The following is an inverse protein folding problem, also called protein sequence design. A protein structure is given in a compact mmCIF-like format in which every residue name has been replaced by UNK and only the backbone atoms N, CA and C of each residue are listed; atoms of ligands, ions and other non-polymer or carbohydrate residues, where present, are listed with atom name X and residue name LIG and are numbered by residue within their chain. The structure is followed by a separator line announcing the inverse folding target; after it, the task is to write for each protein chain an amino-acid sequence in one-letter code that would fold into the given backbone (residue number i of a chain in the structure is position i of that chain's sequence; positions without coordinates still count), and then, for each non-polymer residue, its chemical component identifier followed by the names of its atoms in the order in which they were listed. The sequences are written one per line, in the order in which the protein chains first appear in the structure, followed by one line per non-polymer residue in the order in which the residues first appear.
data_IF_036060902694
#
_entry.id   IF_036060902694
#
_cell.length_a   1.000
_cell.length_b   1.000
_cell.length_c   1.000
_cell.angle_alpha   90.00
_cell.angle_beta   90.00
_cell.angle_gamma   90.00
#
_symmetry.space_group_name_H-M   'P 1'
#
loop_
_entity.id
_entity.type
_entity.pdbx_description
1 polymer ?
#
# COMPACT_ATOMS: atom_id res chain seq x y z
N UNK A 1 0.19 -3.21 -14.55
CA UNK A 1 0.95 -3.11 -15.82
C UNK A 1 2.11 -4.65 -15.57
N UNK A 2 2.72 -4.77 -13.93
CA UNK A 2 3.21 -5.93 -14.08
C UNK A 2 2.75 -7.43 -14.26
N UNK A 3 1.64 -7.43 -13.64
CA UNK A 3 1.16 -8.20 -13.38
C UNK A 3 -0.63 -8.57 -14.20
N UNK A 4 -0.94 -7.40 -14.76
CA UNK A 4 -2.22 -7.71 -15.72
C UNK A 4 -3.13 -7.70 -14.81
N UNK A 5 -3.42 -8.20 -13.34
CA UNK A 5 -4.08 -7.82 -12.60
C UNK A 5 -4.20 -6.96 -10.97
N UNK A 6 -4.90 -6.47 -10.38
CA UNK A 6 -4.57 -6.40 -9.17
C UNK A 6 -3.86 -7.73 -8.23
N UNK A 7 -3.20 -7.01 -7.46
CA UNK A 7 -2.27 -7.77 -6.28
C UNK A 7 -2.69 -7.42 -5.39
N UNK A 8 -2.75 -8.36 -4.05
CA UNK A 8 -2.97 -8.72 -2.67
C UNK A 8 -1.74 -7.71 -2.08
N UNK A 9 -2.01 -6.44 -1.34
CA UNK A 9 -0.71 -5.56 -0.57
C UNK A 9 -1.19 -5.75 0.88
N UNK A 10 -0.25 -5.61 1.44
CA UNK A 10 -0.39 -5.23 3.03
C UNK A 10 0.57 -4.06 3.25
N UNK A 11 0.24 -3.82 4.14
CA UNK A 11 0.62 -3.00 5.41
C UNK A 11 0.36 -3.27 7.01
N UNK A 12 1.46 -3.35 7.65
CA UNK A 12 1.41 -3.66 9.03
C UNK A 12 0.85 -1.96 10.18
N UNK A 13 -0.36 -2.39 10.25
CA UNK A 13 -1.28 -0.95 11.60
C UNK A 13 -0.45 -1.69 12.99
N UNK A 14 -0.39 -0.69 13.38
CA UNK A 14 -0.23 -1.30 15.09
C UNK A 14 -1.44 -1.45 15.70
N UNK A 15 -1.39 -2.12 16.66
CA UNK A 15 -2.93 -2.16 17.34
C UNK A 15 -2.66 -2.23 19.05
N UNK A 16 -1.83 -1.28 19.04
CA UNK A 16 -1.71 -1.09 20.39
C UNK A 16 -2.43 -0.53 21.47
N UNK A 17 -3.26 -0.16 21.31
CA UNK A 17 -5.03 -0.16 22.07
C UNK A 17 -5.30 -1.48 22.98
N UNK A 18 -4.65 -2.85 22.42
CA UNK A 18 -5.39 -3.75 23.00
C UNK A 18 -4.31 -4.13 23.71
N UNK A 19 -4.28 -5.05 25.12
CA UNK A 19 -2.94 -5.03 25.74
C UNK A 19 -2.27 -6.07 25.34
N UNK A 20 -2.71 -7.35 24.51
CA UNK A 20 -1.66 -8.81 23.70
C UNK A 20 -1.91 -8.48 22.47
N UNK A 21 -2.24 -6.93 21.67
CA UNK A 21 -2.14 -6.29 20.04
C UNK A 21 -1.21 -6.20 19.88
N UNK A 22 -0.81 -6.98 18.53
CA UNK A 22 0.22 -6.85 17.84
C UNK A 22 0.22 -5.98 16.58
N UNK A 23 -0.13 -6.59 15.32
CA UNK A 23 -0.56 -5.61 13.85
C UNK A 23 -1.63 -6.18 13.14
N UNK A 24 -2.32 -5.32 12.99
CA UNK A 24 -3.54 -5.94 11.72
C UNK A 24 -2.92 -4.94 10.33
N UNK A 25 -3.93 -5.72 9.04
CA UNK A 25 -3.21 -5.71 8.20
C UNK A 25 -4.18 -3.75 7.53
N UNK A 26 -3.26 -3.04 6.73
CA UNK A 26 -3.74 -2.32 6.32
C UNK A 26 -3.82 -2.62 4.82
N UNK A 27 -4.97 -2.82 4.01
CA UNK A 27 -4.93 -3.10 2.23
C UNK A 27 -5.03 -1.89 1.80
N UNK A 28 -3.34 -1.36 1.18
CA UNK A 28 -3.28 -0.03 0.49
C UNK A 28 -3.92 0.15 -1.01
N UNK A 29 -3.99 -1.42 -1.45
CA UNK A 29 -4.79 -1.29 -2.76
C UNK A 29 -6.01 -1.28 -2.57
N UNK A 30 -6.56 0.09 -2.96
CA UNK A 30 -7.82 -0.19 -2.87
C UNK A 30 -8.82 1.03 -4.31
N UNK A 31 -10.30 0.68 -4.62
CA UNK A 31 -10.52 1.52 -5.97
C UNK A 31 -10.17 2.87 -6.04
N UNK A 32 -10.11 3.55 -4.96
CA UNK A 32 -9.47 4.91 -5.18
C UNK A 32 -7.98 5.38 -5.72
N UNK A 33 -6.95 4.39 -4.86
CA UNK A 33 -5.81 3.90 -5.66
C UNK A 33 -5.65 3.60 -7.03
N UNK A 34 -6.51 2.80 -6.98
CA UNK A 34 -6.39 2.20 -8.53
C UNK A 34 -6.87 3.37 -9.51
N UNK A 35 -7.87 4.06 -9.05
CA UNK A 35 -8.57 5.02 -10.06
C UNK A 35 -7.59 5.82 -10.31
N UNK A 36 -6.37 6.72 -9.61
CA UNK A 36 -5.25 7.47 -8.88
C UNK A 36 -3.94 6.90 -10.21
N UNK A 37 -3.92 5.57 -9.96
CA UNK A 37 -3.08 5.01 -10.95
C UNK A 37 -3.61 4.81 -12.59
N UNK A 38 -4.92 4.78 -12.97
CA UNK A 38 -5.78 4.91 -14.01
C UNK A 38 -5.32 6.31 -14.36
N UNK A 39 -5.99 7.25 -14.06
CA UNK A 39 -5.80 8.88 -14.42
C UNK A 39 -4.34 9.40 -14.62
N UNK A 40 -3.28 8.98 -13.55
CA UNK A 40 -1.81 8.89 -14.11
C UNK A 40 -1.27 8.50 -15.26
N UNK A 41 -1.60 7.60 -15.70
CA UNK A 41 -1.84 6.40 -17.16
C UNK A 41 -2.70 7.25 -18.59
N UNK A 42 -3.57 7.93 -17.99
CA UNK A 42 -4.36 8.49 -19.34
C UNK A 42 -3.87 9.47 -19.35
N UNK A 43 -3.36 9.74 -20.75
CA UNK A 43 -3.03 11.41 -21.89
C UNK A 43 -4.00 12.38 -21.50
N UNK A 44 -5.15 12.04 -21.38
CA UNK A 44 -6.39 13.24 -21.24
C UNK A 44 -6.56 13.42 -20.28
N UNK A 45 -6.36 12.62 -19.38
CA UNK A 45 -6.67 13.48 -17.27
C UNK A 45 -5.74 14.54 -17.64
N UNK A 46 -6.07 15.70 -16.62
CA UNK A 46 -5.90 16.87 -16.59
C UNK A 46 -5.03 16.78 -15.11
N UNK A 47 -3.96 17.78 -14.50
CA UNK A 47 -3.39 17.62 -13.40
C UNK A 47 -4.33 17.71 -12.51
N UNK A 48 -5.62 18.58 -12.36
CA UNK A 48 -6.40 18.41 -11.78
C UNK A 48 -7.26 17.26 -11.25
N UNK A 49 -7.53 16.56 -12.35
CA UNK A 49 -8.40 15.48 -12.25
C UNK A 49 -7.09 14.15 -11.51
N UNK A 50 -6.34 14.17 -11.47
CA UNK A 50 -5.05 13.33 -10.94
C UNK A 50 -4.97 13.93 -9.66
N UNK A 51 -5.23 15.10 -9.12
CA UNK A 51 -4.80 15.59 -8.30
C UNK A 51 -6.36 15.37 -6.87
N UNK A 52 -7.32 15.39 -7.69
CA UNK A 52 -8.72 14.95 -7.12
C UNK A 52 -8.93 13.23 -6.61
N UNK A 53 -8.33 12.85 -7.69
CA UNK A 53 -8.00 11.08 -7.49
C UNK A 53 -6.86 10.83 -6.27
N UNK A 54 -5.95 11.47 -6.75
CA UNK A 54 -4.77 11.62 -5.60
C UNK A 54 -5.41 11.46 -4.37
N UNK A 55 -6.18 12.72 -3.76
CA UNK A 55 -6.53 13.10 -2.41
C UNK A 55 -7.71 12.02 -2.28
N UNK A 56 -8.68 11.48 -2.73
CA UNK A 56 -9.38 10.35 -2.62
C UNK A 56 -8.81 9.14 -2.12
N UNK A 57 -7.57 8.97 -2.61
CA UNK A 57 -7.16 7.46 -2.60
C UNK A 57 -6.13 7.95 -1.24
N UNK A 58 -5.61 8.97 -0.74
CA UNK A 58 -5.37 9.16 0.34
C UNK A 58 -6.18 9.35 1.35
N UNK A 59 -6.85 10.06 1.33
CA UNK A 59 -8.77 9.77 2.25
C UNK A 59 -8.91 8.50 2.65
N UNK A 60 -8.70 7.49 1.24
CA UNK A 60 -9.23 6.69 2.17
C UNK A 60 -8.18 5.29 2.31
N UNK A 61 -6.87 5.60 2.68
CA UNK A 61 -6.09 5.07 3.25
C UNK A 61 -5.44 5.49 4.48
N UNK A 62 -5.85 6.93 5.09
CA UNK A 62 -5.68 7.16 6.21
C UNK A 62 -7.36 6.18 7.17
N UNK A 63 -8.00 6.45 6.30
CA UNK A 63 -9.10 5.87 7.01
C UNK A 63 -8.79 4.18 7.11
N UNK A 64 -8.77 3.85 6.03
CA UNK A 64 -8.13 2.25 6.13
C UNK A 64 -7.16 2.39 7.10
N UNK A 65 -5.98 2.46 7.33
CA UNK A 65 -5.17 2.76 8.30
C UNK A 65 -5.59 2.71 9.84
N UNK A 66 -6.80 3.56 9.84
CA UNK A 66 -7.52 4.08 11.29
C UNK A 66 -8.04 2.50 11.60
N UNK A 67 -8.98 2.24 10.90
CA UNK A 67 -9.64 1.24 11.14
C UNK A 67 -8.71 0.38 11.39
N UNK A 68 -7.74 -0.30 10.48
CA UNK A 68 -6.99 -1.40 11.11
C UNK A 68 -6.37 -0.97 12.77
N UNK A 69 -6.11 0.05 12.82
CA UNK A 69 -5.45 0.32 14.70
C UNK A 69 -6.17 0.13 15.73
N UNK A 70 -7.25 -0.02 15.04
CA UNK A 70 -8.65 0.47 15.98
C UNK A 70 -9.11 -1.24 16.21
N UNK A 71 -8.73 -1.72 15.27
CA UNK A 71 -8.82 -3.49 14.91
C UNK A 71 -10.21 -3.96 14.68
N UNK A 72 -10.59 -2.82 13.42
CA UNK A 72 -11.54 -2.71 12.78
C UNK A 72 -11.49 -3.45 11.56
N UNK A 73 -10.18 -4.12 11.43
CA UNK A 73 -9.48 -4.87 9.88
C UNK A 73 -10.15 -6.12 9.75
N UNK A 74 -10.63 -6.39 8.83
CA UNK A 74 -11.07 -8.18 8.77
C UNK A 74 -10.23 -9.03 8.59
N UNK A 75 -8.93 -8.94 8.69
CA UNK A 75 -7.98 -9.81 8.52
C UNK A 75 -7.59 -10.39 9.37
N UNK A 76 -6.68 -10.15 10.52
CA UNK A 76 -7.29 -10.91 11.94
C UNK A 76 -8.59 -11.22 12.09
N UNK A 77 -9.60 -10.52 12.20
CA UNK A 77 -10.72 -11.61 12.31
C UNK A 77 -11.31 -12.67 11.57
N UNK A 78 -10.46 -12.79 10.34
CA UNK A 78 -10.74 -13.58 9.09
C UNK A 78 -10.00 -15.04 9.87
N UNK A 79 -8.49 -14.71 9.79
CA UNK A 79 -7.47 -15.04 10.69
C UNK A 79 -8.49 -15.90 11.84
N UNK A 80 -8.64 -15.74 12.77
CA UNK A 80 -9.45 -15.97 14.15
C UNK A 80 -10.42 -16.80 13.93
N UNK A 81 -11.45 -16.22 12.94
CA UNK A 81 -12.29 -17.23 12.50
C UNK A 81 -12.27 -19.13 11.81
N UNK A 82 -10.67 -18.92 11.27
CA UNK A 82 -10.20 -19.97 10.56
C UNK A 82 -9.49 -20.55 10.92
N UNK A 83 -9.23 -20.26 12.59
CA UNK A 83 -8.22 -20.93 13.31
C UNK A 83 -9.51 -21.55 14.42
N UNK A 84 -10.67 -21.45 14.46
CA UNK A 84 -11.74 -21.99 15.11
C UNK A 84 -11.92 -22.86 14.54
N UNK A 85 -11.86 -23.50 13.25
CA UNK A 85 -12.07 -24.56 12.80
C UNK A 85 -11.86 -25.60 13.16
N UNK A 86 -12.50 -26.63 13.79
CA UNK A 86 -12.29 -28.15 14.32
C UNK A 86 -11.64 -28.81 13.13
N UNK A 87 -10.98 -30.17 13.84
CA UNK A 87 -9.95 -30.71 13.02
C UNK A 87 -11.46 -31.65 12.46
N UNK A 88 -11.52 -31.98 11.66
CA UNK A 88 -12.46 -32.89 10.71
C UNK A 88 -13.97 -31.77 10.53
N UNK A 89 -13.85 -30.78 10.57
CA UNK A 89 -14.89 -30.10 10.25
C UNK A 89 -14.55 -29.40 8.82
N UNK A 90 -15.52 -29.85 7.94
CA UNK A 90 -15.82 -28.83 6.64
C UNK A 90 -15.42 -27.23 6.76
N UNK A 91 -14.29 -26.19 5.98
CA UNK A 91 -14.35 -25.57 6.28
C UNK A 91 -15.46 -24.60 5.76
N UNK A 92 -15.73 -23.37 5.96
CA UNK A 92 -16.73 -22.73 5.11
C UNK A 92 -16.25 -22.40 4.24
N UNK A 93 -17.60 -22.23 3.09
CA UNK A 93 -17.47 -21.92 1.66
C UNK A 93 -16.25 -20.83 1.20
N UNK A 94 -16.74 -19.45 2.58
CA UNK A 94 -15.65 -18.17 2.18
C UNK A 94 -14.14 -18.75 2.32
N UNK A 95 -13.75 -19.87 3.26
CA UNK A 95 -12.42 -20.27 3.36
C UNK A 95 -11.97 -21.25 2.25
N UNK A 96 -12.62 -21.83 1.66
CA UNK A 96 -12.96 -22.53 0.55
C UNK A 96 -12.63 -21.94 -0.98
N UNK A 97 -12.84 -20.54 -1.07
CA UNK A 97 -12.73 -19.92 -2.09
C UNK A 97 -11.53 -19.50 -2.99
N UNK A 98 -10.93 -19.93 -3.53
CA UNK A 98 -9.84 -20.13 -4.50
C UNK A 98 -9.66 -17.97 -4.23
N UNK A 99 -10.11 -17.40 -4.16
CA UNK A 99 -10.11 -15.73 -4.20
C UNK A 99 -9.88 -15.19 -2.55
N UNK A 100 -10.15 -16.34 -1.90
CA UNK A 100 -9.53 -15.59 -0.09
C UNK A 100 -8.33 -16.41 -0.03
N UNK A 101 -7.83 -16.74 -0.67
CA UNK A 101 -6.35 -17.54 -0.80
C UNK A 101 -5.22 -16.43 -1.56
N UNK A 102 -5.59 -15.82 -2.86
CA UNK A 102 -5.12 -15.00 -3.50
C UNK A 102 -5.39 -13.76 -2.66
N UNK A 103 -6.24 -13.43 -1.94
CA UNK A 103 -6.36 -11.78 -1.39
C UNK A 103 -5.01 -11.94 0.20
N UNK A 104 -5.06 -13.03 0.27
CA UNK A 104 -4.22 -13.22 1.82
C UNK A 104 -2.70 -13.44 0.87
N UNK A 105 -1.84 -13.18 -0.65
CA UNK A 105 -1.06 -14.06 -1.24
C UNK A 105 -0.20 -12.30 -1.01
N UNK A 106 0.04 -11.99 -0.35
CA UNK A 106 0.96 -10.31 -0.05
C UNK A 106 2.14 -10.06 -1.33
N UNK A 107 1.97 -10.21 -2.33
CA UNK A 107 2.65 -9.89 -3.49
C UNK A 107 3.36 -8.69 -3.16
N UNK A 108 2.83 -7.43 -2.35
CA UNK A 108 3.57 -6.29 -1.93
C UNK A 108 3.04 -6.04 -0.48
N UNK A 109 4.30 -5.95 0.54
CA UNK A 109 4.23 -5.83 1.84
C UNK A 109 4.93 -4.45 1.96
N UNK A 110 4.58 -3.84 2.86
CA UNK A 110 5.53 -2.45 3.13
C UNK A 110 5.02 -2.21 4.46
N UNK A 111 6.13 -1.46 5.24
CA UNK A 111 6.02 -0.87 6.50
C UNK A 111 7.22 0.54 6.65
N UNK A 112 6.55 0.79 7.48
CA UNK A 112 6.62 2.55 7.39
C UNK A 112 7.58 2.62 9.02
N UNK A 113 8.70 3.09 9.36
CA UNK A 113 9.25 3.48 10.19
C UNK A 113 9.84 4.76 9.97
N UNK A 114 9.33 5.76 10.87
CA UNK A 114 10.15 7.40 10.24
C UNK A 114 10.69 7.52 11.72
N UNK A 115 12.22 8.06 11.60
CA UNK A 115 12.93 8.74 12.52
C UNK A 115 13.90 9.38 11.55
N UNK A 116 14.58 10.21 11.97
CA UNK A 116 15.32 11.53 11.63
C UNK A 116 16.62 10.55 12.10
N UNK A 117 16.91 9.89 12.97
CA UNK A 117 17.96 9.02 13.59
C UNK A 117 18.12 7.73 12.96
N UNK A 118 17.52 7.23 11.78
CA UNK A 118 17.67 6.06 11.65
C UNK A 118 17.81 6.52 9.68
N UNK A 119 19.20 6.00 9.24
CA UNK A 119 19.35 5.85 7.99
C UNK A 119 18.56 5.24 6.97
N UNK A 120 18.41 3.71 7.65
CA UNK A 120 17.78 2.84 6.79
C UNK A 120 17.14 1.57 7.50
N UNK A 121 16.22 0.89 6.99
CA UNK A 121 16.07 -0.16 7.55
C UNK A 121 15.19 -1.17 6.57
N UNK A 122 15.00 -2.38 6.39
CA UNK A 122 14.34 -2.82 6.13
C UNK A 122 13.98 -4.57 6.15
N UNK A 123 13.07 -5.24 5.23
CA UNK A 123 12.78 -6.47 5.53
C UNK A 123 12.72 -7.42 4.27
N UNK A 124 12.17 -8.96 4.27
CA UNK A 124 12.10 -9.97 3.19
C UNK A 124 11.18 -9.81 2.77
N UNK A 125 10.69 -10.20 1.68
CA UNK A 125 9.25 -10.37 0.87
C UNK A 125 8.57 -11.24 1.80
N UNK A 126 7.48 -11.24 1.93
CA UNK A 126 6.55 -12.03 2.82
C UNK A 126 6.08 -13.35 2.11
N UNK A 127 5.88 -13.42 0.72
CA UNK A 127 5.91 -14.55 -0.17
C UNK A 127 6.81 -14.72 -1.24
N UNK A 128 7.43 -15.95 -1.98
CA UNK A 128 8.68 -15.90 -2.67
C UNK A 128 8.50 -15.03 -3.96
N UNK A 129 6.82 -14.52 -4.32
CA UNK A 129 6.82 -13.72 -5.50
C UNK A 129 6.55 -12.03 -5.44
N UNK A 130 7.11 -11.98 -4.07
CA UNK A 130 6.54 -10.75 -3.56
C UNK A 130 7.70 -9.65 -3.73
N UNK A 131 7.48 -8.01 -3.22
CA UNK A 131 8.10 -7.73 -2.41
C UNK A 131 8.17 -7.66 -1.00
N UNK A 132 9.02 -6.91 -0.80
CA UNK A 132 9.23 -6.33 0.81
C UNK A 132 9.90 -4.80 0.85
N UNK A 133 8.73 -4.13 1.18
CA UNK A 133 9.08 -2.62 1.23
C UNK A 133 9.05 -1.75 2.02
N UNK A 134 10.18 -1.45 2.67
CA UNK A 134 10.41 -0.79 3.75
C UNK A 134 10.66 0.61 3.30
N UNK A 135 10.01 1.78 4.44
CA UNK A 135 9.79 3.38 3.71
C UNK A 135 10.16 4.17 5.09
N UNK A 136 10.86 5.69 4.71
CA UNK A 136 10.73 5.91 6.25
C UNK A 136 10.32 7.52 5.39
N UNK A 137 10.02 8.61 5.94
CA UNK A 137 9.27 9.78 5.75
C UNK A 137 9.89 10.42 6.69
N UNK A 138 10.83 11.26 5.90
CA UNK A 138 11.62 11.94 6.98
C UNK A 138 11.14 13.55 6.59
N UNK A 139 12.27 14.29 6.99
CA UNK A 139 11.84 16.17 6.94
C UNK A 139 11.97 16.17 5.61
N UNK A 140 12.92 16.10 4.93
CA UNK A 140 13.14 16.17 3.62
C UNK A 140 13.72 15.30 2.66
N UNK A 141 13.68 14.12 2.77
CA UNK A 141 13.44 12.78 2.34
C UNK A 141 12.40 11.89 2.24
N UNK A 142 12.34 10.64 1.41
CA UNK A 142 11.67 9.56 1.10
C UNK A 142 12.66 8.71 0.60
N UNK A 143 12.71 7.88 2.31
CA UNK A 143 13.84 6.49 1.73
C UNK A 143 13.00 5.06 1.87
N UNK A 144 13.48 4.40 0.70
CA UNK A 144 12.78 3.36 0.56
C UNK A 144 14.08 2.42 0.33
N UNK A 145 14.02 1.25 0.91
CA UNK A 145 14.53 0.00 1.00
C UNK A 145 13.69 -1.18 0.45
N UNK A 146 14.14 -1.80 -0.87
CA UNK A 146 13.24 -2.81 -1.43
C UNK A 146 13.52 -4.00 -1.85
N UNK A 147 13.44 -5.06 -1.08
CA UNK A 147 13.77 -6.60 -1.45
C UNK A 147 12.84 -7.17 -2.09
N UNK A 148 13.35 -8.30 -2.59
CA UNK A 148 12.99 -9.36 -3.22
C UNK A 148 14.01 -10.70 -3.64
N UNK A 149 13.58 -12.13 -3.90
CA UNK A 149 13.99 -12.90 -4.45
C UNK A 149 14.40 -12.90 -5.63
N UNK A 150 15.72 -12.33 -5.90
CA UNK A 150 16.87 -12.35 -7.04
C UNK A 150 16.40 -13.05 -8.14
N UNK A 151 16.09 -14.15 -7.89
CA UNK A 151 15.34 -14.97 -8.87
C UNK A 151 14.39 -15.19 -9.71
N UNK A 152 13.74 -14.05 -8.98
CA UNK A 152 12.47 -14.03 -9.04
C UNK A 152 11.97 -12.69 -9.94
N UNK A 153 12.49 -11.42 -9.07
CA UNK A 153 12.51 -10.00 -9.53
C UNK A 153 13.83 -8.87 -9.40
N UNK A 154 13.67 -8.19 -9.56
CA UNK A 154 14.82 -7.22 -9.77
C UNK A 154 13.87 -6.00 -8.98
N UNK A 155 14.70 -6.18 -8.09
CA UNK A 155 14.52 -4.32 -6.82
C UNK A 155 15.12 -3.46 -7.64
N UNK A 156 16.52 -3.52 -8.41
CA UNK A 156 17.10 -2.06 -9.21
C UNK A 156 15.68 -2.01 -9.83
N UNK A 157 14.91 -2.61 -10.72
CA UNK A 157 13.40 -2.30 -11.85
C UNK A 157 12.73 -1.98 -10.87
N UNK A 158 12.36 -2.22 -9.88
CA UNK A 158 11.17 -2.11 -9.08
C UNK A 158 11.68 0.11 -8.40
N UNK A 159 12.87 -0.24 -7.83
CA UNK A 159 13.36 1.02 -7.27
C UNK A 159 13.10 2.33 -8.53
N UNK A 160 13.84 1.84 -9.54
CA UNK A 160 13.51 2.68 -10.68
C UNK A 160 11.98 3.20 -10.98
N UNK A 161 11.33 2.10 -11.19
CA UNK A 161 9.73 3.00 -11.54
C UNK A 161 9.49 3.43 -10.63
N UNK A 162 9.14 3.25 -9.14
CA UNK A 162 9.21 3.98 -7.95
C UNK A 162 9.68 5.19 -7.71
N UNK A 163 11.31 5.15 -8.16
CA UNK A 163 11.29 6.46 -8.45
C UNK A 163 10.59 7.61 -9.30
N UNK A 164 10.57 7.12 -10.32
CA UNK A 164 10.03 7.88 -11.22
C UNK A 164 8.41 8.18 -11.08
N UNK A 165 8.00 7.21 -10.69
CA UNK A 165 6.14 7.51 -9.92
C UNK A 165 6.22 8.99 -9.03
N UNK A 166 7.51 8.58 -7.65
CA UNK A 166 7.65 10.01 -7.04
C UNK A 166 7.64 11.22 -7.75
N UNK A 167 8.54 11.52 -8.63
CA UNK A 167 9.50 12.23 -9.41
C UNK A 167 7.99 12.46 -10.51
N UNK A 168 6.73 12.00 -11.01
CA UNK A 168 5.56 11.95 -11.58
C UNK A 168 4.69 12.83 -10.85
N UNK A 169 4.50 12.18 -9.63
CA UNK A 169 3.49 12.74 -8.38
C UNK A 169 3.85 14.19 -8.27
N UNK A 170 5.49 14.65 -7.78
CA UNK A 170 5.69 15.97 -7.33
C UNK A 170 5.35 17.03 -8.53
N UNK A 171 5.92 16.57 -9.75
CA UNK A 171 5.49 17.95 -10.66
C UNK A 171 4.39 17.61 -11.26
N UNK A 172 3.25 17.05 -11.14
CA UNK A 172 1.97 17.45 -11.19
C UNK A 172 1.64 18.07 -9.92
N UNK A 173 2.33 17.75 -8.74
CA UNK A 173 1.57 19.29 -8.23
C UNK A 173 2.49 20.58 -7.62
N UNK A 174 3.57 20.37 -8.47
CA UNK A 174 4.24 21.59 -8.62
C UNK A 174 3.36 22.12 -9.98
N UNK A 175 3.11 21.74 -10.87
CA UNK A 175 2.29 22.50 -12.30
C UNK A 175 1.11 23.49 -11.26
N UNK A 176 0.51 22.33 -10.32
CA UNK A 176 -0.68 23.04 -10.08
C UNK A 176 -0.55 24.12 -8.80
N UNK A 177 0.28 23.59 -8.64
CA UNK A 177 0.44 25.45 -7.40
C UNK A 177 1.27 26.14 -8.46
N UNK A 178 1.78 26.31 -9.62
CA UNK A 178 2.30 27.49 -10.32
C UNK A 178 0.72 27.82 -11.10
N UNK A 179 0.20 26.77 -11.57
CA UNK A 179 -1.24 27.38 -12.01
C UNK A 179 -2.26 28.44 -11.04
N UNK A 180 -2.00 27.77 -9.77
CA UNK A 180 -2.69 28.52 -8.74
C UNK A 180 -2.11 29.33 -8.84
N UNK A 181 -1.03 29.90 -8.55
CA UNK A 181 -0.21 31.30 -8.26
C UNK A 181 -0.58 32.09 -9.07
N UNK A 182 -0.64 31.90 -10.59
CA UNK A 182 -0.82 32.48 -11.83
C UNK A 182 -2.17 33.13 -11.82
N UNK A 183 -3.45 32.50 -10.96
CA UNK A 183 -4.59 32.93 -11.03
C UNK A 183 -4.47 34.34 -10.45
N UNK A 184 -5.21 35.39 -10.34
CA UNK A 184 -5.03 36.46 -10.45
C UNK A 184 -5.91 36.59 -8.61
N UNK A 185 -5.87 37.02 -7.59
CA UNK A 185 -6.73 37.43 -6.71
C UNK A 185 -7.53 38.01 -7.15
N UNK A 186 -9.26 38.06 -7.28
CA UNK A 186 -9.77 38.69 -7.57
C UNK A 186 -10.38 39.77 -5.62
#
# INVERSE_FOLDING_TARGET
KMFGHPCATYEAAQTRKFKLGRTETIRSCSLESLAFCQAMQDTNATDAERYEKFQAAVTRHVKNAKEAAEGAGVDRHLFGLKRLIQQGEEPPALFRDPMNAQSGTWILSTSQISSEVFDAWGFGEVTPKGFGVAYAIKNNALTFTIMCLKKVHSASRFTFFLNEAGIELRAMHDRLNQAKSASPKL
#
